data_IF_035317428993
#
_entry.id   IF_035317428993
#
_cell.length_a   1.000
_cell.length_b   1.000
_cell.length_c   1.000
_cell.angle_alpha   90.00
_cell.angle_beta   90.00
_cell.angle_gamma   90.00
#
_symmetry.space_group_name_H-M   'P 1'
#
loop_
_entity.id
_entity.type
_entity.pdbx_description
1 polymer ?
#
# COMPACT_ATOMS: atom_id res chain seq x y z
N UNK A 1 -14.52 -4.87 -3.03
CA UNK A 1 -14.21 -5.39 -4.10
C UNK A 1 -14.13 -6.78 -3.55
N UNK A 2 -14.37 -7.51 -4.49
CA UNK A 2 -14.03 -9.44 -4.14
C UNK A 2 -12.88 -9.45 -3.73
N UNK A 3 -12.44 -10.47 -2.85
CA UNK A 3 -10.98 -10.45 -2.43
C UNK A 3 -9.88 -11.60 -3.38
N UNK A 4 -10.76 -12.44 -4.12
CA UNK A 4 -10.31 -13.21 -5.16
C UNK A 4 -11.04 -13.51 -6.49
N UNK A 5 -10.48 -13.46 -7.50
CA UNK A 5 -11.03 -13.62 -8.90
C UNK A 5 -10.19 -14.50 -10.16
N UNK A 6 -10.79 -14.64 -10.98
CA UNK A 6 -10.03 -15.75 -12.05
C UNK A 6 -9.57 -14.84 -13.28
N UNK A 7 -8.20 -14.87 -13.75
CA UNK A 7 -8.14 -14.07 -14.82
C UNK A 7 -9.21 -14.19 -15.79
N UNK A 8 -9.36 -12.89 -16.50
CA UNK A 8 -10.48 -12.43 -17.95
C UNK A 8 -11.95 -12.55 -17.01
N UNK A 9 -12.38 -12.51 -15.38
CA UNK A 9 -13.20 -12.16 -15.12
C UNK A 9 -13.50 -10.85 -14.89
N UNK A 10 -15.24 -10.76 -14.58
CA UNK A 10 -15.71 -8.97 -14.89
C UNK A 10 -15.63 -8.84 -13.82
N UNK A 11 -15.25 -7.98 -12.67
CA UNK A 11 -15.39 -7.33 -11.59
C UNK A 11 -15.89 -6.46 -11.26
N UNK A 12 -16.75 -6.03 -10.16
CA UNK A 12 -17.09 -4.96 -9.63
C UNK A 12 -16.94 -4.10 -8.82
N UNK A 13 -16.56 -3.01 -9.04
CA UNK A 13 -15.81 -2.13 -7.77
C UNK A 13 -16.93 -1.04 -7.57
N UNK A 14 -17.49 -1.01 -5.84
CA UNK A 14 -18.58 -0.55 -5.95
C UNK A 14 -17.73 0.84 -5.15
N UNK A 15 -17.81 2.31 -5.70
CA UNK A 15 -17.00 3.10 -5.26
C UNK A 15 -17.92 4.28 -4.52
N UNK A 16 -17.39 4.89 -3.29
CA UNK A 16 -18.17 5.60 -2.61
C UNK A 16 -17.48 7.18 -2.55
N UNK A 17 -17.91 7.99 -2.93
CA UNK A 17 -16.94 9.39 -2.57
C UNK A 17 -18.63 10.39 -1.81
N UNK A 18 -18.02 11.75 -1.86
CA UNK A 18 -18.90 12.89 -1.22
C UNK A 18 -19.66 13.23 -2.32
N UNK A 19 -20.52 13.78 -2.11
CA UNK A 19 -21.12 14.84 -3.03
C UNK A 19 -20.53 16.00 -4.32
N UNK A 20 -20.65 15.62 -5.74
CA UNK A 20 -20.41 16.50 -6.59
C UNK A 20 -18.44 16.69 -6.49
N UNK A 21 -17.61 15.16 -6.01
CA UNK A 21 -16.69 15.05 -6.03
C UNK A 21 -16.42 14.77 -7.44
N UNK A 22 -14.66 14.94 -8.01
CA UNK A 22 -14.02 14.43 -8.45
C UNK A 22 -13.43 13.35 -8.19
N UNK A 23 -13.03 12.00 -9.04
CA UNK A 23 -12.52 10.45 -7.93
C UNK A 23 -11.29 10.31 -8.96
N UNK A 24 -10.67 9.79 -9.01
CA UNK A 24 -9.15 9.41 -9.20
C UNK A 24 -8.87 8.02 -9.09
N UNK A 25 -9.09 7.03 -9.92
CA UNK A 25 -8.94 5.42 -9.74
C UNK A 25 -8.11 4.94 -10.48
N UNK A 26 -7.14 4.53 -9.92
CA UNK A 26 -6.05 3.65 -10.46
C UNK A 26 -5.82 2.04 -9.80
N UNK A 27 -5.51 1.69 -10.53
CA UNK A 27 -5.41 0.00 -10.56
C UNK A 27 -3.84 -0.31 -11.22
N UNK A 28 -2.92 -0.72 -9.80
CA UNK A 28 -1.76 -1.11 -10.35
C UNK A 28 -0.96 -2.51 -9.55
N UNK A 29 -0.60 -3.66 -10.55
CA UNK A 29 0.10 -4.88 -9.82
C UNK A 29 1.18 -4.74 -9.25
N UNK A 30 0.86 -5.81 -8.23
CA UNK A 30 1.43 -5.32 -6.24
C UNK A 30 3.33 -5.65 -7.35
N UNK A 31 3.45 -6.29 -7.97
CA UNK A 31 4.74 -6.73 -8.25
C UNK A 31 5.51 -5.31 -8.67
N UNK A 32 5.12 -5.03 -9.23
CA UNK A 32 5.44 -3.15 -9.51
C UNK A 32 5.97 -2.38 -8.54
N UNK A 33 4.57 -2.71 -7.36
CA UNK A 33 4.89 -1.44 -6.08
C UNK A 33 5.94 -2.49 -5.34
N UNK A 34 6.80 -3.83 -5.19
CA UNK A 34 7.61 -4.04 -4.86
C UNK A 34 9.02 -3.57 -5.49
N UNK A 35 8.77 -3.71 -6.51
CA UNK A 35 9.99 -3.07 -7.49
C UNK A 35 10.65 -2.16 -7.07
N UNK A 36 10.03 -0.93 -6.95
CA UNK A 36 10.19 0.38 -6.37
C UNK A 36 9.39 1.05 -5.60
N UNK A 37 9.55 1.50 -4.15
CA UNK A 37 8.50 1.48 -3.34
C UNK A 37 8.67 3.47 -3.19
N UNK A 38 7.54 4.23 -3.47
CA UNK A 38 7.93 5.45 -2.90
C UNK A 38 7.35 6.58 -4.08
N UNK A 39 6.88 5.88 -4.74
CA UNK A 39 5.95 6.68 -6.20
C UNK A 39 4.24 6.62 -5.86
N UNK A 40 3.85 6.25 -5.15
CA UNK A 40 3.01 5.88 -4.38
C UNK A 40 2.34 7.38 -3.50
N UNK A 41 1.31 8.40 -3.99
CA UNK A 41 0.91 9.70 -2.97
C UNK A 41 0.00 8.84 -1.60
N UNK A 42 1.07 9.25 -0.07
CA UNK A 42 0.71 8.92 1.02
C UNK A 42 -0.05 10.18 2.09
N UNK A 43 -0.97 9.94 2.37
CA UNK A 43 -1.74 10.85 3.27
C UNK A 43 -0.39 11.55 3.82
N UNK A 44 0.19 11.30 4.63
CA UNK A 44 1.61 11.95 5.11
C UNK A 44 2.22 12.78 4.10
N UNK A 45 2.47 11.90 3.03
CA UNK A 45 2.98 13.13 2.26
C UNK A 45 2.42 14.56 1.69
N UNK A 46 0.89 14.46 1.56
CA UNK A 46 0.08 15.73 1.26
C UNK A 46 0.18 16.24 2.65
N UNK A 47 0.16 15.89 3.77
CA UNK A 47 0.04 16.93 4.72
C UNK A 47 1.21 17.15 5.37
N UNK A 48 2.34 16.55 5.12
CA UNK A 48 3.65 16.97 5.45
C UNK A 48 3.84 18.51 4.40
N UNK A 49 3.16 18.11 2.81
CA UNK A 49 3.57 19.40 1.83
C UNK A 49 2.32 20.40 2.07
N UNK A 50 1.26 19.87 2.81
CA UNK A 50 -0.06 21.03 3.17
C UNK A 50 0.76 21.77 4.03
N UNK A 51 1.65 21.49 5.56
CA UNK A 51 2.14 21.88 6.43
C UNK A 51 3.16 22.97 6.44
N UNK A 52 4.02 23.02 5.24
CA UNK A 52 4.69 24.11 4.26
C UNK A 52 4.35 25.30 4.53
N UNK A 53 2.78 25.43 3.69
CA UNK A 53 2.14 26.68 3.59
C UNK A 53 1.57 26.94 5.32
N UNK A 54 1.67 26.43 6.37
CA UNK A 54 1.30 27.18 7.47
C UNK A 54 2.12 28.38 7.54
N UNK A 55 1.59 29.44 7.69
CA UNK A 55 2.01 30.36 7.60
C UNK A 55 2.54 30.86 9.71
N UNK A 56 4.19 31.66 9.56
CA UNK A 56 4.46 31.66 10.75
C UNK A 56 5.19 33.53 10.66
N UNK A 57 4.63 34.28 11.78
CA UNK A 57 5.48 35.13 11.16
C UNK A 57 6.98 35.06 11.99
N UNK A 58 7.88 35.57 10.87
CA UNK A 58 9.60 35.33 11.38
C UNK A 58 10.16 35.94 12.66
N UNK A 59 10.60 35.26 12.41
CA UNK A 59 11.40 36.14 14.18
C UNK A 59 11.52 37.48 14.09
N UNK A 60 11.11 38.08 15.53
CA UNK A 60 11.12 39.50 15.41
C UNK A 60 11.95 39.50 16.52
N UNK A 61 13.00 40.59 16.63
CA UNK A 61 14.30 40.72 17.16
C UNK A 61 13.44 40.66 18.53
N UNK A 62 13.27 40.08 19.89
CA UNK A 62 12.98 40.05 20.92
C UNK A 62 12.90 38.77 21.81
N UNK A 63 12.76 39.15 23.64
CA UNK A 63 12.47 38.33 23.84
C UNK A 63 10.84 38.27 24.47
N UNK A 64 10.02 37.24 24.24
CA UNK A 64 8.86 36.44 24.37
C UNK A 64 7.51 36.49 23.35
N UNK A 65 6.79 35.31 23.79
CA UNK A 65 5.68 34.79 22.84
C UNK A 65 5.12 35.92 22.10
N UNK A 66 5.14 36.23 20.91
CA UNK A 66 4.28 36.97 20.44
C UNK A 66 3.01 36.65 19.79
N UNK A 67 1.72 37.10 19.44
CA UNK A 67 0.27 36.42 19.10
C UNK A 67 0.76 35.81 17.83
N UNK A 68 1.65 36.39 16.61
CA UNK A 68 1.64 35.98 15.40
C UNK A 68 2.67 34.53 15.44
N UNK A 69 3.66 34.41 16.18
CA UNK A 69 4.61 33.69 16.19
C UNK A 69 3.92 32.10 16.16
N UNK A 70 2.64 31.51 16.18
CA UNK A 70 2.15 30.11 16.41
C UNK A 70 1.14 30.67 14.80
N UNK A 71 0.80 31.83 15.35
CA UNK A 71 -0.84 32.09 14.01
C UNK A 71 -0.46 32.29 12.86
N UNK A 72 1.02 33.21 12.81
CA UNK A 72 1.04 33.75 11.19
C UNK A 72 0.31 35.09 11.42
N UNK A 73 -0.56 35.24 12.15
CA UNK A 73 -0.93 36.88 12.08
C UNK A 73 -0.06 38.11 12.20
N UNK A 74 -0.03 39.04 11.53
CA UNK A 74 0.33 40.23 11.89
C UNK A 74 -0.90 41.06 13.05
N UNK A 75 -0.14 41.49 13.81
CA UNK A 75 -0.73 42.12 15.30
C UNK A 75 -0.58 43.93 14.77
N UNK A 76 -1.38 44.80 14.21
CA UNK A 76 -0.87 46.22 14.29
C UNK A 76 -1.63 47.04 15.56
N UNK A 77 -1.05 47.68 16.67
CA UNK A 77 -1.20 48.31 17.52
C UNK A 77 -1.05 49.08 17.72
N UNK A 78 -1.72 50.46 19.03
CA UNK A 78 -1.29 51.70 19.13
C UNK A 78 -0.66 51.56 20.50
N UNK A 79 -0.94 50.76 21.45
CA UNK A 79 -0.42 49.71 22.90
C UNK A 79 1.18 49.67 22.40
N UNK A 80 2.25 50.24 23.16
CA UNK A 80 3.65 49.92 23.43
C UNK A 80 3.51 48.40 23.88
N UNK A 81 3.73 47.51 22.93
CA UNK A 81 3.88 46.05 23.24
C UNK A 81 5.29 46.17 23.38
N UNK A 82 6.19 45.47 24.30
CA UNK A 82 7.69 45.52 24.52
C UNK A 82 8.21 43.91 23.90
N UNK A 83 9.12 43.94 23.14
CA UNK A 83 9.64 42.72 22.54
C UNK A 83 10.63 42.45 23.35
N UNK A 84 11.57 43.83 23.80
CA UNK A 84 13.09 43.87 24.00
C UNK A 84 13.27 43.95 25.40
N UNK A 85 13.96 43.13 26.34
CA UNK A 85 14.86 43.67 27.35
C UNK A 85 15.34 42.70 28.10
N UNK A 86 16.00 41.80 27.51
CA UNK A 86 17.98 41.31 28.84
C UNK A 86 17.53 39.67 28.38
N UNK A 87 18.81 39.32 28.61
CA UNK A 87 18.86 37.39 28.18
C UNK A 87 18.79 36.88 29.96
N UNK A 88 17.42 36.19 30.39
CA UNK A 88 17.94 35.49 31.26
C UNK A 88 18.10 34.26 31.46
N UNK A 89 19.12 33.61 31.59
CA UNK A 89 20.31 32.53 31.36
C UNK A 89 19.75 31.60 32.29
N UNK A 90 19.25 30.38 32.38
CA UNK A 90 18.63 29.38 33.12
C UNK A 90 19.72 27.91 32.12
N UNK A 91 20.47 27.29 33.21
CA UNK A 91 21.47 26.46 32.84
C UNK A 91 21.08 25.15 33.47
N UNK A 92 20.96 24.01 32.87
CA UNK A 92 20.63 22.96 33.40
C UNK A 92 22.16 22.14 33.49
N UNK A 93 22.26 21.31 34.54
CA UNK A 93 23.82 20.61 34.28
C UNK A 93 22.50 19.19 34.45
N UNK A 94 23.18 18.13 33.14
CA UNK A 94 22.89 17.13 33.47
C UNK A 94 24.08 15.80 33.55
N UNK A 95 23.76 15.44 34.76
CA UNK A 95 25.64 14.30 34.69
C UNK A 95 25.09 13.24 34.65
N UNK A 96 25.93 12.35 33.53
CA UNK A 96 25.96 11.22 32.35
C UNK A 96 26.91 10.29 33.90
N UNK A 97 26.45 9.24 33.66
CA UNK A 97 26.87 7.88 34.31
C UNK A 97 27.10 7.01 33.31
N UNK A 98 27.98 6.25 32.70
CA UNK A 98 28.52 5.46 31.51
C UNK A 98 28.76 3.66 32.30
N UNK A 99 28.41 2.61 31.65
CA UNK A 99 29.09 1.60 31.49
C UNK A 99 28.43 0.34 32.87
N UNK A 100 29.05 -0.95 32.24
CA UNK A 100 29.31 -1.78 31.27
C UNK A 100 29.35 -3.16 31.27
N UNK A 101 28.62 -3.97 30.13
CA UNK A 101 28.36 -5.43 29.88
C UNK A 101 27.27 -6.06 30.15
N UNK A 102 26.89 -6.92 30.04
CA UNK A 102 26.69 -8.35 30.36
C UNK A 102 26.73 -8.93 29.14
N UNK A 103 27.07 -10.39 29.13
CA UNK A 103 26.83 -11.47 28.37
C UNK A 103 26.11 -12.48 27.77
N UNK A 104 25.56 -12.58 26.27
CA UNK A 104 25.08 -13.56 25.80
C UNK A 104 24.71 -14.89 26.21
N UNK A 105 23.85 -15.24 26.38
CA UNK A 105 23.81 -16.82 26.45
C UNK A 105 23.57 -17.28 24.75
N UNK A 106 24.31 -18.64 24.73
CA UNK A 106 23.73 -19.50 23.56
C UNK A 106 23.20 -20.54 23.94
N UNK A 107 22.12 -21.15 23.03
CA UNK A 107 21.11 -22.19 23.73
C UNK A 107 21.63 -23.23 22.03
N UNK A 108 21.81 -24.28 22.45
CA UNK A 108 21.98 -25.52 21.61
C UNK A 108 21.11 -26.49 22.08
N UNK A 109 19.90 -26.74 21.16
CA UNK A 109 19.18 -28.10 21.48
C UNK A 109 19.48 -28.92 20.50
N UNK A 110 19.95 -30.33 21.18
CA UNK A 110 19.65 -31.73 20.28
C UNK A 110 18.56 -32.90 21.03
N UNK A 111 18.09 -33.18 20.16
CA UNK A 111 17.43 -34.70 20.33
C UNK A 111 17.76 -35.61 19.57
N UNK A 112 18.33 -36.54 19.89
CA UNK A 112 18.86 -38.13 19.54
C UNK A 112 17.69 -38.90 19.67
N UNK A 113 17.13 -39.81 19.01
CA UNK A 113 16.82 -41.33 18.84
C UNK A 113 15.27 -40.99 19.61
N UNK A 114 14.43 -42.52 18.69
CA UNK A 114 14.31 -43.17 17.96
C UNK A 114 13.53 -44.16 17.61
N UNK A 115 13.16 -44.90 16.28
CA UNK A 115 11.86 -45.74 15.95
C UNK A 115 10.99 -45.43 15.24
N UNK A 116 11.39 -45.85 14.04
CA UNK A 116 10.64 -46.95 13.32
C UNK A 116 9.06 -46.28 12.70
N UNK A 117 9.27 -45.28 11.91
CA UNK A 117 7.86 -45.20 11.10
C UNK A 117 8.48 -44.97 9.33
N UNK A 118 8.19 -45.84 8.64
CA UNK A 118 8.67 -46.15 7.25
C UNK A 118 7.17 -45.86 6.72
N UNK A 119 6.71 -44.06 6.84
CA UNK A 119 5.78 -44.27 5.47
C UNK A 119 5.59 -44.59 4.12
N UNK A 120 5.20 -46.08 3.84
CA UNK A 120 5.44 -47.17 2.81
C UNK A 120 4.14 -45.98 1.78
N UNK A 121 4.32 -45.44 0.64
CA UNK A 121 3.20 -44.75 -0.54
C UNK A 121 3.44 -46.19 -1.39
N UNK A 122 2.12 -47.05 -1.29
CA UNK A 122 1.33 -47.61 -2.30
C UNK A 122 1.64 -47.57 -3.29
N UNK A 123 2.07 -47.30 -4.30
CA UNK A 123 1.71 -47.21 -5.63
C UNK A 123 0.50 -48.18 -6.09
N UNK A 124 -0.42 -47.94 -6.53
CA UNK A 124 -1.49 -48.24 -7.01
C UNK A 124 -1.57 -48.80 -8.33
N UNK A 125 -0.81 -49.78 -8.97
CA UNK A 125 -0.46 -50.00 -10.52
C UNK A 125 -2.02 -49.24 -11.29
N UNK A 126 -1.91 -48.53 -12.08
CA UNK A 126 -3.18 -48.11 -12.73
C UNK A 126 -2.76 -48.79 -14.16
N UNK A 127 -4.12 -49.51 -14.27
CA UNK A 127 -4.66 -50.31 -15.34
C UNK A 127 -4.83 -49.25 -16.46
N UNK A 128 -4.37 -49.71 -17.19
CA UNK A 128 -5.32 -49.23 -18.91
C UNK A 128 -6.21 -48.42 -18.92
N UNK A 129 -7.12 -49.39 -18.62
CA UNK A 129 -8.55 -48.36 -18.64
C UNK A 129 -9.08 -47.25 -17.44
N UNK A 130 -8.11 -47.08 -16.49
CA UNK A 130 -8.33 -46.44 -15.77
C UNK A 130 -7.89 -45.07 -16.48
N UNK A 131 -6.24 -45.35 -17.17
CA UNK A 131 -6.09 -44.20 -17.45
C UNK A 131 -6.55 -43.38 -18.46
N UNK A 132 -7.53 -44.24 -19.48
CA UNK A 132 -8.00 -43.88 -20.33
C UNK A 132 -9.78 -43.11 -19.92
N UNK A 133 -10.03 -43.62 -19.14
CA UNK A 133 -11.20 -43.31 -18.73
C UNK A 133 -10.82 -41.42 -17.66
N UNK A 134 -9.52 -41.52 -17.34
CA UNK A 134 -8.46 -40.49 -16.35
C UNK A 134 -8.52 -39.54 -18.26
N UNK A 135 -8.05 -39.72 -18.93
CA UNK A 135 -7.79 -39.38 -20.63
C UNK A 135 -9.28 -38.86 -20.80
N UNK A 136 -10.26 -39.49 -21.05
CA UNK A 136 -11.57 -39.35 -21.91
C UNK A 136 -12.23 -38.02 -21.11
N UNK A 137 -12.28 -37.60 -19.34
CA UNK A 137 -12.79 -37.13 -18.72
C UNK A 137 -12.47 -35.72 -18.69
N UNK A 138 -11.26 -35.47 -19.51
CA UNK A 138 -10.72 -34.01 -20.03
C UNK A 138 -11.54 -33.26 -21.38
N UNK A 139 -12.80 -33.13 -21.27
CA UNK A 139 -13.07 -32.45 -22.49
C UNK A 139 -11.87 -31.26 -23.22
N UNK A 140 -11.53 -31.19 -24.15
CA UNK A 140 -10.86 -30.28 -24.52
C UNK A 140 -11.58 -28.99 -24.11
N UNK A 141 -11.41 -28.39 -23.00
CA UNK A 141 -11.64 -27.20 -22.40
C UNK A 141 -11.03 -26.55 -23.83
N UNK A 142 -11.58 -25.37 -24.16
CA UNK A 142 -10.92 -24.40 -25.49
C UNK A 142 -10.08 -23.63 -24.62
N UNK A 143 -8.61 -24.00 -24.86
CA UNK A 143 -7.77 -23.44 -24.01
C UNK A 143 -7.57 -21.76 -24.52
N UNK A 144 -7.79 -20.86 -23.63
CA UNK A 144 -7.74 -19.42 -24.19
C UNK A 144 -5.90 -19.24 -23.66
N UNK A 145 -5.42 -18.65 -24.65
CA UNK A 145 -4.05 -18.54 -24.49
C UNK A 145 -4.11 -17.02 -23.85
N UNK A 146 -4.01 -16.86 -22.96
CA UNK A 146 -3.77 -15.44 -21.79
C UNK A 146 -2.03 -14.64 -22.62
N UNK A 147 -3.01 -13.63 -23.04
CA UNK A 147 -1.88 -12.28 -23.67
C UNK A 147 -1.73 -11.21 -23.00
N UNK A 148 -2.74 -10.30 -22.28
CA UNK A 148 -2.83 -9.50 -21.41
C UNK A 148 -1.57 -9.67 -20.00
N UNK A 149 -0.72 -8.82 -19.95
CA UNK A 149 0.51 -8.77 -18.87
C UNK A 149 0.60 -7.20 -18.90
N UNK A 150 -0.28 -6.56 -18.50
CA UNK A 150 -0.18 -4.99 -18.01
C UNK A 150 0.70 -4.66 -16.49
N UNK A 151 1.16 -3.48 -16.30
CA UNK A 151 1.05 -3.16 -15.00
C UNK A 151 0.42 -2.59 -14.53
N UNK A 152 -0.60 -1.88 -15.41
CA UNK A 152 -1.29 -0.99 -15.05
C UNK A 152 -2.63 -0.75 -15.78
N UNK A 153 -3.76 -1.92 -14.68
CA UNK A 153 -4.73 -1.97 -15.23
C UNK A 153 -5.94 -1.05 -15.35
N UNK A 154 -6.08 -0.01 -14.63
CA UNK A 154 -6.96 1.15 -15.37
C UNK A 154 -6.22 2.56 -14.70
N UNK A 155 -6.51 2.98 -15.36
CA UNK A 155 -6.51 4.73 -14.50
C UNK A 155 -7.78 5.99 -15.35
N UNK A 156 -9.09 6.31 -14.68
CA UNK A 156 -9.83 6.77 -14.72
C UNK A 156 -10.57 7.61 -13.74
N UNK A 157 -11.07 8.90 -14.26
CA UNK A 157 -11.99 9.42 -13.63
C UNK A 157 -13.63 9.58 -13.69
N UNK A 158 -13.76 9.57 -12.89
CA UNK A 158 -15.39 9.64 -12.72
C UNK A 158 -15.67 11.28 -11.68
N UNK A 159 -17.22 11.01 -11.68
CA UNK A 159 -17.72 12.47 -11.10
C UNK A 159 -19.25 12.44 -9.88
N UNK A 160 -19.27 10.80 -10.07
CA UNK A 160 -20.33 10.24 -9.75
C UNK A 160 -20.09 10.11 -7.87
N UNK A 161 -21.54 10.19 -7.06
CA UNK A 161 -21.44 9.88 -5.61
C UNK A 161 -21.05 8.45 -5.02
N UNK A 162 -21.77 7.59 -6.24
CA UNK A 162 -22.02 6.78 -5.68
C UNK A 162 -22.24 5.62 -7.30
N UNK A 163 -20.58 4.92 -7.50
CA UNK A 163 -21.01 4.49 -8.85
C UNK A 163 -20.68 2.96 -8.75
N UNK A 164 -20.85 2.22 -9.80
CA UNK A 164 -20.30 0.44 -10.02
C UNK A 164 -19.48 0.46 -11.00
N UNK A 165 -18.16 0.78 -11.01
CA UNK A 165 -16.90 0.22 -12.28
C UNK A 165 -17.04 -1.19 -12.66
N UNK A 166 -17.55 -1.72 -13.90
CA UNK A 166 -17.53 -3.12 -13.56
C UNK A 166 -16.27 -3.20 -15.06
N UNK A 167 -15.13 -3.70 -14.67
CA UNK A 167 -13.91 -3.64 -15.37
C UNK A 167 -13.49 -5.53 -15.76
N UNK A 168 -12.91 -5.26 -16.55
CA UNK A 168 -12.42 -7.20 -16.89
C UNK A 168 -11.20 -6.99 -16.10
N UNK A 169 -10.87 -8.25 -15.59
CA UNK A 169 -9.54 -8.07 -14.69
C UNK A 169 -8.68 -8.59 -15.61
N UNK A 170 -7.31 -8.29 -15.87
CA UNK A 170 -6.26 -9.17 -16.84
C UNK A 170 -6.18 -10.12 -16.60
N UNK A 171 -4.88 -10.62 -17.50
CA UNK A 171 -4.76 -11.98 -17.16
C UNK A 171 -3.65 -12.46 -16.68
N UNK A 172 -3.45 -11.47 -15.96
CA UNK A 172 -1.93 -11.83 -14.95
C UNK A 172 -2.54 -12.51 -13.92
N UNK A 173 -1.65 -13.45 -13.30
CA UNK A 173 -1.56 -14.02 -11.90
C UNK A 173 -0.94 -13.28 -11.06
N UNK A 174 -1.76 -12.21 -10.72
CA UNK A 174 -1.00 -11.50 -9.44
C UNK A 174 -2.13 -11.09 -8.42
N UNK A 175 -1.81 -9.50 -7.87
CA UNK A 175 -2.80 -9.51 -7.19
C UNK A 175 -2.73 -7.77 -7.59
N UNK A 176 -3.87 -7.55 -7.72
CA UNK A 176 -3.65 -5.68 -8.27
C UNK A 176 -4.12 -4.84 -7.05
N UNK A 177 -3.69 -3.56 -7.10
CA UNK A 177 -4.02 -2.92 -5.89
C UNK A 177 -4.49 -2.01 -6.40
N UNK A 178 -5.52 -1.48 -6.23
CA UNK A 178 -6.69 -0.50 -6.26
C UNK A 178 -6.75 0.84 -5.32
N UNK A 179 -6.45 1.88 -5.60
CA UNK A 179 -6.02 3.20 -4.63
C UNK A 179 -6.82 3.98 -5.32
N UNK A 180 -7.70 5.33 -4.64
CA UNK A 180 -8.65 6.49 -5.42
C UNK A 180 -8.32 7.47 -4.74
N UNK A 181 -8.16 8.23 -5.50
CA UNK A 181 -8.03 9.83 -5.39
C UNK A 181 -9.68 10.54 -5.64
N UNK A 182 -10.40 11.60 -4.17
CA UNK A 182 -10.85 12.47 -4.52
C UNK A 182 -10.66 13.93 -4.32
N UNK A 183 -11.43 14.59 -5.19
CA UNK A 183 -11.37 16.23 -4.80
C UNK A 183 -12.74 16.64 -4.82
N UNK A 184 -12.98 17.21 -3.64
CA UNK A 184 -14.32 17.66 -3.50
C UNK A 184 -13.93 19.80 -3.36
N UNK A 185 -14.85 20.57 -3.45
CA UNK A 185 -15.02 22.03 -3.68
C UNK A 185 -14.74 22.01 -2.12
N UNK A 186 -15.69 21.58 -1.19
CA UNK A 186 -15.76 21.90 0.10
C UNK A 186 -15.22 20.99 0.96
N UNK A 187 -14.91 19.80 0.92
CA UNK A 187 -14.17 18.97 1.88
C UNK A 187 -12.62 18.71 1.45
N UNK A 188 -12.53 19.52 0.21
CA UNK A 188 -10.97 19.43 -0.09
C UNK A 188 -10.59 17.99 -1.00
N UNK A 189 -9.31 17.30 -0.86
CA UNK A 189 -8.77 16.14 -0.76
C UNK A 189 -8.95 15.31 -0.36
N UNK A 190 -9.22 13.97 -0.14
CA UNK A 190 -9.23 12.70 0.34
C UNK A 190 -8.69 11.50 -0.42
N UNK A 191 -7.65 10.52 -0.15
CA UNK A 191 -7.13 9.92 -0.33
C UNK A 191 -7.89 8.34 0.31
N UNK A 192 -8.06 7.27 -0.66
CA UNK A 192 -8.33 6.02 0.30
C UNK A 192 -7.62 5.06 1.23
N UNK A 193 -7.70 5.15 2.58
CA UNK A 193 -7.25 5.12 3.93
C UNK A 193 -6.65 3.58 3.41
N UNK A 194 -8.15 2.71 2.82
CA UNK A 194 -7.63 1.16 2.78
C UNK A 194 -7.72 0.33 1.93
N UNK A 195 -6.55 0.49 0.68
CA UNK A 195 -6.22 0.11 -0.79
C UNK A 195 -6.81 -0.76 -1.26
N UNK A 196 -7.91 -1.05 -1.49
CA UNK A 196 -8.54 -2.61 -1.91
C UNK A 196 -7.48 -3.32 -3.02
N UNK A 197 -7.20 -4.65 -2.09
CA UNK A 197 -6.44 -5.96 -2.63
C UNK A 197 -7.41 -6.77 -3.71
N UNK A 198 -7.35 -7.00 -4.77
CA UNK A 198 -7.64 -8.39 -5.37
C UNK A 198 -7.10 -9.50 -5.77
N UNK A 199 -7.10 -10.52 -5.49
CA UNK A 199 -6.17 -11.45 -5.85
C UNK A 199 -6.35 -12.38 -6.80
N UNK A 200 -5.80 -11.94 -8.05
CA UNK A 200 -5.80 -13.32 -9.38
C UNK A 200 -5.32 -14.24 -9.02
N UNK A 201 -5.88 -15.67 -9.32
CA UNK A 201 -5.84 -17.14 -8.85
C UNK A 201 -5.75 -17.93 -9.71
N UNK A 202 -5.04 -18.87 -10.65
CA UNK A 202 -5.60 -19.87 -11.10
C UNK A 202 -5.08 -21.06 -10.41
N UNK A 203 -5.41 -22.39 -9.88
CA UNK A 203 -4.66 -23.54 -9.56
C UNK A 203 -3.74 -24.29 -10.52
N UNK A 204 -3.61 -24.29 -11.71
CA UNK A 204 -3.01 -24.53 -12.75
C UNK A 204 -2.33 -23.49 -13.93
N UNK A 205 -1.28 -23.29 -13.95
CA UNK A 205 -0.95 -22.10 -15.06
C UNK A 205 0.29 -22.50 -15.34
N UNK A 206 1.02 -22.14 -16.53
CA UNK A 206 2.38 -21.95 -16.82
C UNK A 206 2.92 -20.49 -16.45
N UNK A 207 4.17 -20.82 -16.22
CA UNK A 207 4.83 -19.43 -16.02
C UNK A 207 6.08 -19.31 -16.74
N UNK A 208 5.97 -18.20 -17.23
CA UNK A 208 7.92 -18.09 -18.52
C UNK A 208 8.59 -16.80 -18.10
N UNK A 209 9.67 -17.47 -17.26
CA UNK A 209 10.70 -16.26 -17.30
C UNK A 209 11.72 -16.24 -18.52
N UNK A 210 11.44 -14.95 -18.90
CA UNK A 210 12.17 -14.50 -20.30
C UNK A 210 12.95 -13.60 -20.11
N UNK A 211 14.33 -13.32 -20.79
CA UNK A 211 14.97 -12.08 -20.80
C UNK A 211 14.38 -11.04 -21.04
N UNK A 212 14.98 -9.98 -20.81
CA UNK A 212 14.38 -8.77 -21.67
C UNK A 212 15.10 -8.33 -22.77
N UNK A 213 16.27 -9.25 -23.52
CA UNK A 213 16.30 -9.10 -24.93
C UNK A 213 17.30 -10.51 -25.00
N UNK A 214 17.28 -10.48 -26.19
CA UNK A 214 17.85 -11.80 -26.72
C UNK A 214 19.12 -11.23 -27.95
#
# INVERSE_FOLDING_TARGET
APTNAKPSEEVKLRIKTDADSFVGLLGVDQSVLLLKSGNDLTQDDIFNSLNTYQTSTPWMNGYGRYPGQTSGLVTLTNANYPYNTGPLVMSYVFEGSRHPWITRPRYRVGIRGDSGDRISFLSQSLNDRNLKEILLKQTPQRTTIRKEFPETWFFENVGEEEFTLTKKIPDTITSWVVTGLSLNPTSGIALTKNPSKIRVFQPFFVSTNLPYSV
#
